data_IF_901060129738
#
_entry.id   IF_901060129738
#
_cell.length_a   1.000
_cell.length_b   1.000
_cell.length_c   1.000
_cell.angle_alpha   90.00
_cell.angle_beta   90.00
_cell.angle_gamma   90.00
#
_symmetry.space_group_name_H-M   'P 1'
#
loop_
_entity.id
_entity.type
_entity.pdbx_description
1 polymer ?
#
# COMPACT_ATOMS: atom_id res chain seq x y z
N UNK A 1 -17.69 -1.74 3.07
CA UNK A 1 -15.86 -2.27 3.77
C UNK A 1 -15.56 -1.70 1.99
N UNK A 2 -14.65 -0.83 2.16
CA UNK A 2 -13.56 -1.14 1.00
C UNK A 2 -12.21 -1.33 0.96
N UNK A 3 -11.38 -2.10 -0.53
CA UNK A 3 -10.42 -2.44 0.21
C UNK A 3 -9.27 -1.72 -1.02
N UNK A 4 -8.10 -1.24 -1.04
CA UNK A 4 -7.47 -0.24 -1.36
C UNK A 4 -6.35 -1.65 -1.63
N UNK A 5 -5.67 -1.61 -3.00
CA UNK A 5 -4.41 -2.29 -3.49
C UNK A 5 -3.30 -0.93 -4.21
N UNK A 6 -1.67 -1.00 -3.44
CA UNK A 6 -0.62 -0.52 -4.72
C UNK A 6 0.47 -1.87 -4.89
N UNK A 7 1.07 -1.85 -6.33
CA UNK A 7 2.06 -2.46 -6.06
C UNK A 7 3.29 -1.98 -7.01
N UNK A 8 3.92 -2.16 -6.09
CA UNK A 8 5.42 -1.35 -6.68
C UNK A 8 6.77 -3.29 -6.35
N UNK A 9 7.86 -2.47 -6.90
CA UNK A 9 9.12 -3.21 -7.15
C UNK A 9 10.30 -2.70 -6.79
N UNK A 10 10.58 -3.51 -5.93
CA UNK A 10 12.44 -2.66 -5.33
C UNK A 10 13.25 -3.97 -5.94
N UNK A 11 14.47 -3.79 -6.22
CA UNK A 11 15.34 -4.81 -6.44
C UNK A 11 15.95 -5.77 -4.55
N UNK A 12 15.77 -6.96 -5.06
CA UNK A 12 15.54 -7.68 -3.79
C UNK A 12 17.04 -8.07 -2.59
N UNK A 13 18.30 -7.00 -2.83
CA UNK A 13 19.40 -6.47 -2.43
C UNK A 13 18.50 -5.27 -1.18
N UNK A 14 17.41 -4.57 -1.43
CA UNK A 14 16.82 -3.42 -1.07
C UNK A 14 15.42 -3.92 -0.41
N UNK A 15 14.66 -5.17 -0.68
CA UNK A 15 13.90 -5.37 0.25
C UNK A 15 13.39 -5.31 1.67
N UNK A 16 14.31 -5.59 2.38
CA UNK A 16 14.50 -5.68 3.85
C UNK A 16 14.33 -4.43 4.26
N UNK A 17 15.42 -3.01 3.03
CA UNK A 17 15.70 -1.77 3.69
C UNK A 17 14.32 -1.19 3.37
N UNK A 18 13.73 -1.09 2.40
CA UNK A 18 12.32 -0.48 1.63
C UNK A 18 11.26 -0.93 2.57
N UNK A 19 11.07 -2.23 2.95
CA UNK A 19 10.56 -2.61 4.22
C UNK A 19 9.94 -2.12 4.99
N UNK A 20 11.25 -1.64 5.82
CA UNK A 20 11.47 -1.15 7.21
C UNK A 20 11.34 0.82 6.85
N UNK A 21 11.20 1.26 5.65
CA UNK A 21 11.15 2.42 5.44
C UNK A 21 9.32 2.23 4.88
N UNK A 22 8.45 1.57 4.41
CA UNK A 22 7.01 1.23 4.16
C UNK A 22 6.68 1.50 6.00
N UNK A 23 7.06 0.59 6.69
CA UNK A 23 6.48 0.89 8.23
C UNK A 23 6.58 1.96 9.03
N UNK A 24 7.92 2.95 8.98
CA UNK A 24 8.04 4.03 9.00
C UNK A 24 7.25 4.74 8.72
N UNK A 25 6.85 4.86 7.81
CA UNK A 25 6.04 6.13 6.67
C UNK A 25 4.75 5.75 6.45
N UNK A 26 4.42 4.64 5.58
CA UNK A 26 3.00 4.49 5.23
C UNK A 26 2.45 3.60 5.81
N UNK A 27 2.90 2.35 6.62
CA UNK A 27 2.08 1.88 7.47
C UNK A 27 1.61 2.94 8.94
N UNK A 28 2.34 3.57 9.45
CA UNK A 28 2.06 5.11 10.25
C UNK A 28 1.18 5.48 10.12
N UNK A 29 0.70 5.99 9.07
CA UNK A 29 -0.43 6.66 8.13
C UNK A 29 -1.43 6.33 8.11
N UNK A 30 -1.15 4.83 7.76
CA UNK A 30 -2.19 3.99 7.61
C UNK A 30 -2.72 3.59 9.00
N UNK A 31 -2.33 3.28 9.90
CA UNK A 31 -3.17 3.15 11.50
C UNK A 31 -3.29 4.69 12.00
N UNK A 32 -2.49 5.71 11.80
CA UNK A 32 -3.57 6.58 12.62
C UNK A 32 -4.57 7.22 11.94
N UNK A 33 -4.71 6.88 10.79
CA UNK A 33 -6.33 7.37 9.89
C UNK A 33 -7.58 6.65 10.16
N UNK A 34 -8.43 7.38 10.74
CA UNK A 34 -9.91 6.79 11.41
C UNK A 34 -10.60 6.00 9.87
N UNK A 35 -11.10 5.28 10.54
CA UNK A 35 -11.71 4.58 9.58
C UNK A 35 -11.16 3.29 9.24
N UNK A 36 -9.95 3.19 9.09
CA UNK A 36 -8.93 2.33 8.71
C UNK A 36 -9.36 1.13 9.07
N UNK A 37 -9.22 -0.32 8.55
CA UNK A 37 -9.51 -1.78 9.31
C UNK A 37 -8.31 -2.56 9.38
N UNK A 38 -7.40 -1.97 8.96
CA UNK A 38 -6.52 -2.64 8.96
C UNK A 38 -5.09 -2.47 7.77
N UNK A 39 -3.98 -3.08 7.91
CA UNK A 39 -3.47 -2.57 6.34
C UNK A 39 -2.39 -3.44 6.66
N UNK A 40 -1.77 -4.21 5.40
CA UNK A 40 -0.94 -5.45 5.15
C UNK A 40 0.13 -5.06 4.20
N UNK A 41 1.07 -5.37 4.63
CA UNK A 41 2.24 -4.95 3.20
C UNK A 41 2.76 -6.50 2.94
N UNK A 42 2.98 -7.24 2.27
CA UNK A 42 2.92 -8.28 0.91
C UNK A 42 4.16 -8.10 0.50
N UNK A 43 5.04 -9.46 -0.36
CA UNK A 43 6.31 -9.24 -0.56
C UNK A 43 6.35 -10.80 -1.28
N UNK A 44 7.02 -10.79 -2.54
CA UNK A 44 7.30 -12.11 -2.86
C UNK A 44 8.34 -11.75 -3.91
N UNK A 45 9.12 -12.22 -3.90
CA UNK A 45 10.26 -12.25 -4.65
C UNK A 45 9.98 -12.72 -6.36
N UNK A 46 10.20 -12.00 -7.51
CA UNK A 46 9.85 -12.53 -9.02
C UNK A 46 10.79 -12.38 -9.67
N UNK A 47 11.03 -12.74 -11.14
CA UNK A 47 12.03 -12.86 -11.80
C UNK A 47 12.49 -11.46 -12.02
N UNK A 48 14.24 -11.55 -12.53
CA UNK A 48 14.75 -10.63 -12.66
C UNK A 48 15.43 -9.93 -11.15
N UNK A 49 15.54 -10.60 -10.45
CA UNK A 49 16.16 -9.86 -8.67
C UNK A 49 15.42 -9.03 -8.21
N UNK A 50 14.15 -9.28 -8.40
CA UNK A 50 13.35 -7.97 -7.64
C UNK A 50 12.27 -8.82 -6.76
N UNK A 51 11.80 -7.91 -6.04
CA UNK A 51 11.22 -8.32 -4.58
C UNK A 51 9.47 -7.39 -4.93
N UNK A 52 8.66 -7.68 -5.64
CA UNK A 52 7.29 -7.65 -5.68
C UNK A 52 6.83 -6.43 -4.27
N UNK A 53 6.36 -5.61 -4.19
CA UNK A 53 5.74 -5.27 -2.80
C UNK A 53 4.02 -5.27 -3.15
N UNK A 54 3.01 -5.29 -2.28
CA UNK A 54 1.66 -5.02 -2.51
C UNK A 54 1.71 -4.44 -1.22
N UNK A 55 1.04 -3.13 -1.03
CA UNK A 55 0.54 -2.28 0.28
C UNK A 55 -1.04 -3.04 -0.06
N UNK A 56 -1.81 -3.40 0.96
CA UNK A 56 -3.37 -4.03 1.30
C UNK A 56 -4.02 -3.47 1.89
N UNK A 57 -4.85 -2.64 2.26
CA UNK A 57 -5.47 -1.96 3.15
C UNK A 57 -6.98 -2.02 3.07
N UNK A 58 -8.10 -2.33 4.49
CA UNK A 58 -8.87 -1.96 4.49
C UNK A 58 -9.95 -0.80 5.11
N UNK A 59 -10.64 -0.37 4.89
CA UNK A 59 -11.78 1.17 5.27
C UNK A 59 -13.20 0.30 5.39
N UNK A 60 -13.62 1.35 6.13
CA UNK A 60 -14.88 1.44 6.40
C UNK A 60 -15.72 2.26 5.78
N UNK A 61 -15.43 2.98 4.39
CA UNK A 61 -16.18 3.95 3.34
C UNK A 61 -14.88 4.30 2.71
N UNK A 62 -15.67 4.77 1.05
CA UNK A 62 -14.69 5.91 0.60
C UNK A 62 -14.64 7.17 1.30
N UNK A 63 -15.30 7.94 1.99
CA UNK A 63 -14.73 8.56 3.28
C UNK A 63 -13.38 8.49 3.65
N UNK A 64 -13.19 7.30 4.24
CA UNK A 64 -12.25 6.94 4.90
C UNK A 64 -10.81 7.00 4.05
N UNK A 65 -11.05 6.45 3.03
CA UNK A 65 -10.23 6.64 1.92
C UNK A 65 -9.73 7.66 1.38
N UNK A 66 -10.47 8.66 1.17
CA UNK A 66 -10.56 10.31 0.78
C UNK A 66 -9.70 11.14 1.88
N UNK A 67 -9.72 10.36 3.42
CA UNK A 67 -9.20 11.10 4.53
C UNK A 67 -7.86 10.62 4.55
N UNK A 68 -7.24 9.81 4.01
CA UNK A 68 -5.93 8.97 4.01
C UNK A 68 -5.46 9.65 2.53
N UNK A 69 -5.89 9.35 1.54
CA UNK A 69 -5.73 9.56 0.10
C UNK A 69 -5.51 11.33 -0.52
N UNK A 70 -6.58 11.89 0.24
CA UNK A 70 -7.51 13.22 -0.41
C UNK A 70 -8.17 12.61 -1.36
N UNK A 71 -9.08 13.57 -2.26
CA UNK A 71 -9.90 13.21 -3.09
C UNK A 71 -9.51 12.44 -4.48
N UNK A 72 -8.31 12.88 -4.62
CA UNK A 72 -8.00 11.93 -5.91
C UNK A 72 -6.91 10.51 -5.49
N UNK A 73 -8.03 9.86 -4.60
CA UNK A 73 -7.52 8.77 -4.21
C UNK A 73 -7.13 7.38 -4.78
N UNK A 74 -7.15 7.86 -6.10
CA UNK A 74 -7.09 6.45 -7.29
C UNK A 74 -5.37 7.11 -7.85
N UNK A 75 -4.70 8.06 -7.13
CA UNK A 75 -3.39 8.63 -7.36
C UNK A 75 -2.68 7.94 -6.21
N UNK A 76 -1.45 7.10 -6.75
CA UNK A 76 -0.55 6.33 -5.77
C UNK A 76 0.13 7.62 -4.49
N UNK A 77 0.16 7.32 -3.33
CA UNK A 77 0.93 8.38 -2.80
C UNK A 77 2.07 8.21 -2.71
N UNK A 78 3.41 8.93 -2.73
CA UNK A 78 4.73 8.33 -2.70
C UNK A 78 5.15 9.47 -1.70
N UNK A 79 6.56 8.68 -1.21
CA UNK A 79 7.09 9.36 0.32
C UNK A 79 8.42 9.87 -0.09
N UNK A 80 9.41 11.10 0.00
CA UNK A 80 10.30 11.09 -0.62
C UNK A 80 11.49 10.37 -0.66
N UNK A 81 11.74 9.20 -0.13
CA UNK A 81 12.76 8.06 -0.28
C UNK A 81 11.94 7.04 -1.28
N UNK A 82 10.64 7.26 -2.09
CA UNK A 82 10.12 5.94 -2.74
C UNK A 82 11.15 5.85 -4.16
N UNK A 83 11.62 7.24 -4.52
CA UNK A 83 12.09 6.97 -5.71
C UNK A 83 13.41 6.51 -5.91
N UNK A 84 14.49 6.67 -4.59
CA UNK A 84 15.32 5.82 -4.22
C UNK A 84 15.53 4.42 -4.23
N UNK A 85 14.61 3.48 -3.94
CA UNK A 85 14.06 2.32 -4.41
C UNK A 85 13.38 1.46 -5.28
N UNK A 86 12.14 2.06 -5.93
CA UNK A 86 11.26 1.69 -6.54
C UNK A 86 12.08 1.48 -7.95
N UNK A 87 11.76 0.41 -8.25
CA UNK A 87 12.28 -0.29 -9.84
C UNK A 87 11.15 0.13 -10.72
N UNK A 88 10.32 -0.44 -9.95
CA UNK A 88 8.90 -0.26 -10.77
C UNK A 88 7.48 -0.09 -9.74
N UNK A 89 6.84 0.84 -10.13
CA UNK A 89 6.05 1.32 -9.27
C UNK A 89 4.51 1.49 -10.23
N UNK A 90 3.36 0.99 -9.97
CA UNK A 90 1.71 1.50 -10.27
C UNK A 90 1.80 2.90 -9.45
N UNK A 91 1.19 3.45 -10.22
CA UNK A 91 1.17 5.25 -10.43
C UNK A 91 -0.84 5.60 -9.49
N UNK A 92 -1.29 4.38 -9.95
CA UNK A 92 -2.51 4.48 -9.58
C UNK A 92 -2.61 3.26 -8.23
N UNK A 93 -3.79 3.48 -7.35
CA UNK A 93 -4.12 2.33 -6.51
C UNK A 93 -5.45 1.62 -6.98
N UNK A 94 -5.68 0.44 -6.56
CA UNK A 94 -7.30 -0.17 -7.02
C UNK A 94 -7.84 -0.04 -6.10
N UNK A 95 -9.31 -0.13 -6.08
CA UNK A 95 -10.48 -0.07 -5.10
C UNK A 95 -11.32 -0.81 -5.38
N UNK A 96 -11.90 -2.05 -4.67
CA UNK A 96 -12.59 -2.85 -4.52
C UNK A 96 -13.72 -2.67 -3.04
N UNK A 97 -15.00 -2.96 -3.61
CA UNK A 97 -15.91 -3.43 -2.59
C UNK A 97 -15.89 -4.78 -1.71
N UNK A 98 -15.48 -4.92 -0.95
CA UNK A 98 -15.58 -6.53 -0.02
C UNK A 98 -16.64 -6.71 0.32
N UNK A 99 -17.22 -7.80 -0.86
CA UNK A 99 -18.56 -8.64 -1.29
C UNK A 99 -18.85 -8.91 0.26
N UNK A 100 -17.93 -9.94 0.29
CA UNK A 100 -17.98 -10.84 1.91
C UNK A 100 -16.73 -11.19 2.80
N UNK A 101 -17.27 -10.98 3.64
CA UNK A 101 -15.87 -11.76 4.86
C UNK A 101 -16.41 -12.98 5.41
N UNK A 102 -15.29 -13.91 5.84
CA UNK A 102 -15.54 -14.53 6.67
C UNK A 102 -14.88 -14.29 7.81
N UNK A 103 -13.67 -13.85 8.02
CA UNK A 103 -13.03 -13.20 9.41
C UNK A 103 -14.06 -12.28 10.37
N UNK A 104 -15.07 -12.13 10.24
CA UNK A 104 -15.52 -11.05 11.12
C UNK A 104 -15.88 -9.83 11.02
#
# INVERSE_FOLDING_TARGET
MIARSWRGAVKTADADAYAAYIDETGMQHYASTPGNRGAWMLTREVDGGLTEFITFSLWDSYDAVRAFAGDDYTVARFYPEDDRYLVERDLSCHHWDVVRSTSG
#
